data_IF_150643297362
#
_entry.id   IF_150643297362
#
_cell.length_a   1.000
_cell.length_b   1.000
_cell.length_c   1.000
_cell.angle_alpha   90.00
_cell.angle_beta   90.00
_cell.angle_gamma   90.00
#
_symmetry.space_group_name_H-M   'P 1'
#
loop_
_entity.id
_entity.type
_entity.pdbx_description
1 polymer ?
#
# COMPACT_ATOMS: atom_id res chain seq x y z
N UNK A 1 76.69 25.49 4.90
CA UNK A 1 76.42 24.69 3.76
C UNK A 1 75.55 23.75 4.47
N UNK A 2 75.76 23.34 5.02
CA UNK A 2 74.71 22.16 5.93
C UNK A 2 73.48 22.75 6.56
N UNK A 3 73.58 24.04 7.35
CA UNK A 3 71.94 25.16 7.35
C UNK A 3 71.34 25.15 6.34
N UNK A 4 71.42 25.31 4.98
CA UNK A 4 70.84 25.65 4.12
C UNK A 4 70.07 24.84 3.64
N UNK A 5 70.67 23.31 3.89
CA UNK A 5 70.28 22.18 3.14
C UNK A 5 69.31 21.68 4.60
N UNK A 6 69.04 22.17 5.48
CA UNK A 6 68.20 21.74 6.66
C UNK A 6 67.59 22.38 6.79
N UNK A 7 67.33 23.79 6.18
CA UNK A 7 65.84 24.86 6.23
C UNK A 7 65.02 24.38 4.87
N UNK A 8 66.04 23.89 4.02
CA UNK A 8 65.17 23.34 3.17
C UNK A 8 64.50 22.23 2.98
N UNK A 9 64.83 21.19 4.00
CA UNK A 9 64.49 19.88 3.74
C UNK A 9 63.75 20.14 4.83
N UNK A 10 63.29 21.15 6.09
CA UNK A 10 62.12 21.68 7.14
C UNK A 10 60.86 22.06 6.37
N UNK A 11 61.38 22.83 4.91
CA UNK A 11 60.17 23.45 4.49
C UNK A 11 59.72 23.10 3.50
N UNK A 12 60.42 21.50 3.01
CA UNK A 12 59.91 20.51 2.03
C UNK A 12 58.77 19.94 2.95
N UNK A 13 59.26 19.35 3.91
CA UNK A 13 58.33 18.83 5.66
C UNK A 13 57.39 19.49 5.62
N UNK A 14 57.28 20.64 5.95
CA UNK A 14 56.14 21.63 6.09
C UNK A 14 55.11 21.65 5.07
N UNK A 15 55.29 21.74 3.98
CA UNK A 15 54.94 21.98 2.53
C UNK A 15 54.28 20.52 2.75
N UNK A 16 54.74 19.74 2.51
CA UNK A 16 53.99 18.03 2.43
C UNK A 16 52.94 17.67 3.50
N UNK A 17 53.60 17.86 4.66
CA UNK A 17 52.57 17.67 5.91
C UNK A 17 51.30 18.62 6.00
N UNK A 18 51.72 20.10 5.36
CA UNK A 18 50.32 21.44 5.16
C UNK A 18 49.03 20.44 3.89
N UNK A 19 50.02 20.36 2.85
CA UNK A 19 49.15 19.57 1.85
C UNK A 19 48.45 18.17 2.15
N UNK A 20 49.10 17.23 3.16
CA UNK A 20 48.26 15.61 3.46
C UNK A 20 47.19 16.37 4.75
N UNK A 21 47.65 17.37 5.42
CA UNK A 21 46.52 17.69 6.88
C UNK A 21 45.36 18.22 5.67
N UNK A 22 45.51 19.69 4.50
CA UNK A 22 44.22 19.80 4.17
C UNK A 22 44.13 18.54 3.12
N UNK A 23 44.35 17.72 2.36
CA UNK A 23 43.67 16.86 1.40
C UNK A 23 43.17 15.48 2.57
N UNK A 24 43.55 15.45 3.87
CA UNK A 24 43.00 14.83 4.70
C UNK A 24 41.65 15.30 5.54
N UNK A 25 41.61 16.71 6.05
CA UNK A 25 40.46 17.60 5.99
C UNK A 25 39.68 17.49 5.06
N UNK A 26 39.76 17.95 3.56
CA UNK A 26 38.82 17.33 2.39
C UNK A 26 38.09 16.03 2.23
N UNK A 27 38.65 15.49 3.07
CA UNK A 27 38.67 13.55 2.31
C UNK A 27 37.48 13.42 3.62
N UNK A 28 37.60 13.70 5.22
CA UNK A 28 36.91 13.65 6.02
C UNK A 28 35.87 14.25 5.37
N UNK A 29 35.82 15.65 5.16
CA UNK A 29 34.27 16.05 4.47
C UNK A 29 33.66 15.71 4.06
N UNK A 30 34.13 15.38 2.68
CA UNK A 30 33.99 14.31 2.06
C UNK A 30 32.75 13.26 2.00
N UNK A 31 33.18 12.02 3.09
CA UNK A 31 32.95 10.98 3.54
C UNK A 31 32.29 11.52 4.71
N UNK A 32 31.67 12.78 5.50
CA UNK A 32 30.83 12.55 6.27
C UNK A 32 29.16 13.39 5.08
N UNK A 33 29.79 13.78 4.12
CA UNK A 33 28.76 14.37 3.13
C UNK A 33 27.95 12.95 2.93
N UNK A 34 28.56 12.32 2.14
CA UNK A 34 28.37 10.51 1.44
C UNK A 34 27.92 10.28 2.79
N UNK A 35 28.13 10.00 4.11
CA UNK A 35 27.50 9.07 5.28
C UNK A 35 25.77 10.02 5.33
N UNK A 36 26.21 11.36 5.00
CA UNK A 36 24.69 11.89 5.31
C UNK A 36 23.67 12.10 4.37
N UNK A 37 24.51 11.97 2.93
CA UNK A 37 23.34 11.56 1.76
C UNK A 37 22.88 10.25 1.74
N UNK A 38 23.50 9.04 2.15
CA UNK A 38 23.05 7.53 2.38
C UNK A 38 21.94 7.51 3.53
N UNK A 39 22.07 8.03 4.78
CA UNK A 39 21.31 8.02 5.94
C UNK A 39 20.04 8.70 5.07
N UNK A 40 20.11 9.60 4.43
CA UNK A 40 18.69 10.70 4.21
C UNK A 40 17.89 9.66 3.25
N UNK A 41 18.87 9.11 2.03
CA UNK A 41 18.23 8.15 0.84
C UNK A 41 18.01 7.28 1.30
N UNK A 42 18.05 6.27 2.48
CA UNK A 42 17.43 5.10 2.89
C UNK A 42 16.22 5.47 4.02
N UNK A 43 16.15 6.84 4.76
CA UNK A 43 14.96 7.21 5.12
C UNK A 43 14.27 7.82 3.98
N UNK A 44 14.21 8.02 3.23
CA UNK A 44 12.92 9.25 2.17
C UNK A 44 12.58 7.98 1.57
N UNK A 45 13.09 6.73 1.00
CA UNK A 45 12.88 5.44 0.37
C UNK A 45 12.01 4.63 1.12
N UNK A 46 12.34 4.77 2.14
CA UNK A 46 11.87 3.99 3.11
C UNK A 46 10.12 4.52 3.97
N UNK A 47 10.58 5.22 4.26
CA UNK A 47 8.86 6.20 4.63
C UNK A 47 8.22 6.34 3.35
N UNK A 48 8.46 6.65 1.74
CA UNK A 48 7.70 6.95 1.12
C UNK A 48 6.71 5.31 0.52
N UNK A 49 7.83 4.47 1.15
CA UNK A 49 6.95 3.10 0.49
C UNK A 49 6.14 2.63 1.70
N UNK A 50 6.07 2.93 2.93
CA UNK A 50 5.16 2.96 4.22
C UNK A 50 4.32 3.78 3.65
N UNK A 51 4.02 5.22 3.59
CA UNK A 51 3.23 5.84 3.18
C UNK A 51 2.02 5.43 2.27
N UNK A 52 2.84 4.64 1.06
CA UNK A 52 2.02 4.40 0.19
C UNK A 52 1.30 2.39 0.75
N UNK A 53 2.00 2.23 1.69
CA UNK A 53 1.37 0.83 2.15
C UNK A 53 0.04 1.04 2.81
N UNK A 54 0.42 1.83 4.22
CA UNK A 54 -0.96 2.93 4.88
C UNK A 54 -2.24 3.30 3.76
N UNK A 55 -1.64 3.98 3.01
CA UNK A 55 -2.73 4.57 2.03
C UNK A 55 -3.45 3.02 1.20
N UNK A 56 -2.51 2.36 1.02
CA UNK A 56 -3.54 0.98 0.17
C UNK A 56 -4.15 0.37 1.70
N UNK A 57 -3.90 -0.13 2.49
CA UNK A 57 -4.53 -0.42 3.45
C UNK A 57 -5.64 -0.20 3.69
N UNK A 58 -5.51 0.92 3.75
CA UNK A 58 -6.80 1.94 4.03
C UNK A 58 -8.02 1.71 2.88
N UNK A 59 -7.59 2.12 1.92
CA UNK A 59 -8.42 1.67 0.38
C UNK A 59 -8.46 -0.13 0.70
N UNK A 60 -8.11 -0.80 0.96
CA UNK A 60 -8.44 -2.29 1.00
C UNK A 60 -9.59 -2.29 2.08
N UNK A 61 -9.44 -1.78 3.51
CA UNK A 61 -10.76 -1.92 4.43
C UNK A 61 -11.78 -1.11 3.96
N UNK A 62 -11.82 -0.22 3.46
CA UNK A 62 -12.61 0.62 2.71
C UNK A 62 -13.65 -0.24 1.90
N UNK A 63 -12.94 -0.76 0.79
CA UNK A 63 -13.26 -2.04 -0.10
C UNK A 63 -14.11 -3.64 0.34
N UNK A 64 -13.20 -3.87 1.17
CA UNK A 64 -13.98 -5.28 2.35
C UNK A 64 -14.84 -4.58 2.79
N UNK A 65 -15.20 -3.25 3.54
CA UNK A 65 -16.17 -2.69 4.07
C UNK A 65 -17.59 -2.46 2.43
N UNK A 66 -17.37 -1.90 1.90
CA UNK A 66 -18.10 -1.82 0.73
C UNK A 66 -18.90 -3.40 -0.13
N UNK A 67 -18.13 -3.80 0.00
CA UNK A 67 -18.01 -5.38 -0.64
C UNK A 67 -19.64 -6.43 0.44
N UNK A 68 -18.74 -6.28 1.73
CA UNK A 68 -19.77 -7.30 2.73
C UNK A 68 -21.03 -5.88 2.34
N UNK A 69 -21.69 -4.99 2.94
CA UNK A 69 -22.37 -4.09 2.61
C UNK A 69 -23.09 -4.79 1.35
N UNK A 70 -22.57 -4.65 0.23
CA UNK A 70 -23.19 -5.08 -1.25
C UNK A 70 -23.73 -6.57 -0.97
N UNK A 71 -22.82 -7.29 -0.73
CA UNK A 71 -23.13 -9.03 -0.55
C UNK A 71 -24.17 -8.83 0.72
N UNK A 72 -24.58 -8.60 1.65
CA UNK A 72 -25.48 -8.28 2.45
C UNK A 72 -27.02 -7.68 1.77
N UNK A 73 -26.66 -6.48 0.70
CA UNK A 73 -28.24 -6.19 0.32
C UNK A 73 -28.41 -7.02 -1.18
N UNK A 74 -27.20 -8.17 -1.79
CA UNK A 74 -28.07 -9.37 -2.93
C UNK A 74 -28.66 -10.62 -1.64
N UNK A 75 -28.34 -10.67 -0.26
CA UNK A 75 -28.74 -11.63 0.48
C UNK A 75 -29.77 -11.16 0.43
N UNK A 76 -30.44 -10.21 0.98
CA UNK A 76 -31.57 -9.09 1.27
C UNK A 76 -32.66 -9.91 -0.46
N UNK A 77 -32.13 -9.56 -1.18
CA UNK A 77 -32.31 -9.28 -2.58
C UNK A 77 -33.00 -10.44 -3.03
N UNK A 78 -32.01 -11.32 -2.79
CA UNK A 78 -32.58 -12.95 -2.88
C UNK A 78 -33.66 -13.60 -1.84
N UNK A 79 -33.39 -12.92 -1.07
CA UNK A 79 -34.85 -13.40 0.18
C UNK A 79 -36.16 -12.65 -0.48
N UNK A 80 -35.99 -11.09 -0.75
CA UNK A 80 -37.41 -10.83 -1.57
C UNK A 80 -37.35 -11.29 -2.81
N UNK A 81 -36.73 -11.76 -3.70
CA UNK A 81 -37.05 -13.02 -4.99
C UNK A 81 -38.02 -13.81 -4.40
N UNK A 82 -37.30 -14.96 -3.68
CA UNK A 82 -37.90 -15.73 -2.74
C UNK A 82 -39.23 -15.68 -3.16
N UNK A 83 -39.89 -14.56 -2.10
CA UNK A 83 -40.97 -14.22 -1.31
C UNK A 83 -41.68 -13.79 -2.50
N UNK A 84 -41.25 -13.13 -3.63
CA UNK A 84 -41.96 -13.15 -4.38
C UNK A 84 -42.45 -14.17 -5.39
N UNK A 85 -41.38 -15.04 -5.99
CA UNK A 85 -41.43 -16.40 -6.56
C UNK A 85 -43.04 -17.20 -5.48
N UNK A 86 -43.11 -17.26 -4.63
CA UNK A 86 -43.77 -17.57 -3.39
C UNK A 86 -45.51 -16.87 -3.69
N UNK A 87 -45.23 -15.59 -3.34
CA UNK A 87 -46.44 -15.32 -3.84
C UNK A 87 -46.83 -15.05 -5.25
N UNK A 88 -46.42 -15.57 -6.73
CA UNK A 88 -46.46 -16.09 -8.16
C UNK A 88 -47.43 -16.71 -7.55
N UNK A 89 -46.34 -18.22 -7.82
CA UNK A 89 -46.82 -19.57 -7.38
C UNK A 89 -48.37 -19.80 -6.22
N UNK A 90 -48.54 -18.91 -5.34
CA UNK A 90 -49.57 -19.02 -4.67
C UNK A 90 -50.50 -18.05 -5.14
N UNK A 91 -50.35 -16.95 -6.10
CA UNK A 91 -51.82 -16.50 -6.70
C UNK A 91 -51.86 -17.51 -7.93
N UNK A 92 -51.18 -18.16 -8.87
CA UNK A 92 -51.17 -19.10 -9.52
C UNK A 92 -52.34 -20.49 -8.86
N UNK A 93 -52.07 -21.31 -7.68
CA UNK A 93 -52.86 -21.91 -7.32
C UNK A 93 -54.31 -21.15 -7.53
N UNK A 94 -54.38 -20.42 -6.31
CA UNK A 94 -55.56 -19.26 -6.40
C UNK A 94 -56.38 -19.62 -7.14
N UNK A 95 -55.70 -19.02 -8.60
CA UNK A 95 -56.31 -18.89 -10.00
C UNK A 95 -56.75 -20.43 -10.46
N UNK A 96 -55.90 -21.10 -10.46
CA UNK A 96 -56.47 -22.42 -11.09
C UNK A 96 -58.00 -23.29 -9.84
N UNK A 97 -57.90 -22.89 -8.58
CA UNK A 97 -58.96 -23.01 -7.52
C UNK A 97 -59.82 -22.37 -7.95
N UNK A 98 -60.28 -21.17 -8.71
CA UNK A 98 -61.26 -20.53 -9.03
C UNK A 98 -62.04 -21.14 -10.23
N UNK A 99 -61.29 -22.27 -10.81
CA UNK A 99 -62.05 -22.53 -12.32
C UNK A 99 -62.46 -23.94 -12.02
N UNK A 100 -64.22 -23.60 -11.89
CA UNK A 100 -65.13 -24.66 -11.85
C UNK A 100 -65.47 -25.85 -12.38
N UNK A 101 -65.32 -26.65 -11.85
CA UNK A 101 -65.42 -28.26 -12.73
C UNK A 101 -67.00 -28.60 -13.11
N UNK A 102 -68.17 -27.98 -13.26
CA UNK A 102 -69.38 -28.16 -13.35
C UNK A 102 -70.37 -26.68 -13.62
N UNK A 103 -71.06 -27.04 -14.18
CA UNK A 103 -72.46 -26.13 -14.54
C UNK A 103 -72.94 -25.22 -13.41
N UNK A 104 -72.72 -23.70 -13.43
CA UNK A 104 -73.06 -22.72 -12.37
C UNK A 104 -74.30 -22.14 -12.70
N UNK A 105 -75.29 -21.79 -11.97
CA UNK A 105 -76.43 -20.92 -12.59
C UNK A 105 -75.87 -19.37 -12.72
N UNK A 106 -76.43 -18.47 -13.61
CA UNK A 106 -75.91 -17.42 -14.26
C UNK A 106 -75.51 -16.31 -12.97
N UNK A 107 -76.28 -16.10 -12.24
CA UNK A 107 -75.71 -14.81 -10.90
C UNK A 107 -74.11 -15.96 -10.39
N UNK A 108 -73.73 -17.16 -10.25
CA UNK A 108 -72.56 -17.31 -9.71
C UNK A 108 -71.75 -17.59 -10.73
N UNK A 109 -72.26 -17.83 -12.16
CA UNK A 109 -71.28 -17.41 -12.74
C UNK A 109 -70.59 -16.13 -13.02
N UNK A 110 -71.35 -15.06 -12.63
CA UNK A 110 -70.88 -13.41 -13.15
C UNK A 110 -69.96 -13.17 -11.96
N UNK A 111 -70.31 -13.58 -10.69
CA UNK A 111 -69.39 -13.47 -9.24
C UNK A 111 -67.98 -14.20 -9.39
N UNK A 112 -68.21 -15.81 -9.91
CA UNK A 112 -67.08 -16.32 -10.46
C UNK A 112 -65.93 -15.81 -11.42
N UNK A 113 -66.54 -15.23 -12.59
CA UNK A 113 -65.60 -14.59 -13.15
C UNK A 113 -65.01 -13.31 -13.41
N UNK A 114 -65.58 -12.70 -12.37
CA UNK A 114 -65.07 -11.10 -11.75
C UNK A 114 -63.85 -11.74 -10.50
N UNK A 115 -64.68 -12.95 -9.93
CA UNK A 115 -63.15 -13.47 -9.13
C UNK A 115 -61.98 -14.28 -9.71
N UNK A 116 -62.65 -14.93 -10.95
CA UNK A 116 -61.28 -15.30 -11.90
C UNK A 116 -60.71 -13.67 -12.53
N UNK A 117 -61.00 -12.59 -13.07
CA UNK A 117 -60.26 -11.48 -12.80
C UNK A 117 -59.16 -11.39 -12.63
N UNK A 118 -59.91 -10.77 -10.66
CA UNK A 118 -59.13 -10.63 -9.40
C UNK A 118 -58.02 -11.72 -9.74
N UNK A 119 -58.09 -13.02 -9.40
CA UNK A 119 -56.72 -13.64 -9.62
C UNK A 119 -55.92 -13.61 -10.74
N UNK A 120 -56.39 -13.66 -11.60
CA UNK A 120 -55.66 -13.15 -13.21
C UNK A 120 -54.66 -12.12 -13.06
N UNK A 121 -55.58 -10.93 -12.79
CA UNK A 121 -54.94 -9.34 -12.41
C UNK A 121 -53.38 -9.72 -11.30
N UNK A 122 -54.13 -10.43 -10.28
CA UNK A 122 -52.97 -10.44 -8.95
C UNK A 122 -51.92 -11.45 -9.10
N UNK A 123 -52.13 -12.53 -10.39
CA UNK A 123 -51.05 -13.34 -10.88
C UNK A 123 -50.07 -12.52 -11.69
N UNK A 124 -50.87 -12.00 -12.64
CA UNK A 124 -50.00 -10.64 -13.49
C UNK A 124 -48.92 -9.71 -12.76
N UNK A 125 -49.47 -9.47 -11.68
CA UNK A 125 -48.62 -8.50 -10.63
C UNK A 125 -47.62 -8.97 -10.55
N UNK A 126 -47.74 -10.58 -9.73
CA UNK A 126 -46.86 -11.32 -8.85
C UNK A 126 -45.56 -11.08 -9.91
N UNK A 127 -46.15 -12.06 -10.67
CA UNK A 127 -45.04 -12.64 -12.05
C UNK A 127 -44.06 -11.29 -12.25
N UNK A 128 -44.70 -10.19 -12.52
CA UNK A 128 -44.02 -8.92 -13.41
C UNK A 128 -42.76 -8.20 -11.91
N UNK A 129 -43.62 -8.65 -10.83
CA UNK A 129 -42.79 -8.10 -9.68
C UNK A 129 -41.66 -9.18 -9.43
N UNK A 130 -41.75 -10.26 -9.45
CA UNK A 130 -40.70 -11.07 -9.76
C UNK A 130 -39.43 -11.31 -10.45
N UNK A 131 -40.41 -10.91 -11.89
CA UNK A 131 -38.77 -10.58 -12.86
C UNK A 131 -38.28 -9.50 -12.38
N UNK A 132 -38.96 -8.78 -12.46
CA UNK A 132 -38.33 -7.24 -12.06
C UNK A 132 -37.05 -7.58 -11.36
N UNK A 133 -37.63 -7.83 -9.91
CA UNK A 133 -37.06 -8.31 -8.86
C UNK A 133 -35.30 -9.26 -9.07
N UNK A 134 -35.75 -10.09 -9.96
CA UNK A 134 -34.30 -11.21 -10.49
C UNK A 134 -33.66 -10.44 -11.50
N UNK A 135 -34.05 -9.61 -12.67
CA UNK A 135 -33.06 -8.63 -12.79
C UNK A 135 -32.37 -7.48 -12.30
N UNK A 136 -32.95 -6.66 -11.50
CA UNK A 136 -31.94 -6.18 -10.21
C UNK A 136 -30.86 -7.09 -9.44
N UNK A 137 -31.60 -8.14 -9.12
CA UNK A 137 -30.48 -9.14 -8.63
C UNK A 137 -29.47 -9.35 -9.45
N UNK A 138 -29.60 -9.74 -10.45
CA UNK A 138 -28.61 -10.29 -11.09
C UNK A 138 -27.80 -8.61 -11.85
N UNK A 139 -27.96 -8.08 -11.59
CA UNK A 139 -27.19 -6.58 -11.97
C UNK A 139 -26.58 -6.15 -10.58
N UNK A 140 -26.73 -6.67 -9.24
CA UNK A 140 -26.73 -6.42 -8.18
C UNK A 140 -25.24 -7.27 -7.86
N UNK A 141 -25.98 -8.73 -8.48
CA UNK A 141 -24.55 -9.64 -8.64
C UNK A 141 -23.40 -9.49 -9.16
N UNK A 142 -23.85 -8.97 -10.27
CA UNK A 142 -22.32 -8.54 -11.50
C UNK A 142 -21.57 -7.56 -11.09
N UNK A 143 -22.29 -6.38 -10.03
CA UNK A 143 -21.42 -5.53 -9.70
C UNK A 143 -20.23 -6.02 -8.25
N UNK A 144 -21.29 -7.06 -7.40
CA UNK A 144 -20.36 -7.22 -6.55
C UNK A 144 -19.09 -8.16 -7.08
N UNK A 145 -19.24 -9.16 -8.02
CA UNK A 145 -18.45 -9.31 -8.97
C UNK A 145 -17.06 -8.50 -9.29
N UNK A 146 -17.63 -7.82 -9.42
CA UNK A 146 -16.14 -6.97 -10.12
C UNK A 146 -15.69 -6.12 -8.99
N UNK A 147 -16.29 -5.59 -7.67
CA UNK A 147 -15.74 -5.24 -6.54
C UNK A 147 -14.31 -6.48 -5.99
N UNK A 148 -15.29 -7.78 -6.06
CA UNK A 148 -14.18 -8.70 -5.41
C UNK A 148 -12.90 -8.57 -6.00
N UNK A 149 -13.08 -8.41 -7.85
CA UNK A 149 -11.98 -8.86 -8.66
C UNK A 149 -10.92 -7.31 -8.49
N UNK A 150 -11.70 -6.31 -8.17
CA UNK A 150 -10.76 -5.07 -7.74
C UNK A 150 -10.42 -5.13 -6.22
N UNK A 151 -10.51 -6.33 -5.60
CA UNK A 151 -10.11 -6.17 -3.99
C UNK A 151 -8.25 -7.43 -4.37
N UNK A 152 -8.53 -8.42 -5.34
CA UNK A 152 -7.59 -9.27 -5.82
C UNK A 152 -6.65 -8.50 -5.92
N UNK A 153 -6.55 -7.21 -7.22
CA UNK A 153 -5.86 -6.69 -7.89
C UNK A 153 -5.60 -5.66 -6.35
N UNK A 154 -5.91 -5.02 -5.73
CA UNK A 154 -5.59 -4.46 -4.41
C UNK A 154 -4.79 -5.28 -3.71
N UNK A 155 -4.59 -6.75 -3.50
CA UNK A 155 -4.38 -7.28 -2.68
C UNK A 155 -2.81 -7.87 -2.70
N UNK A 156 -2.64 -7.57 -4.95
CA UNK A 156 -1.57 -8.38 -4.96
C UNK A 156 -0.76 -6.81 -5.30
N UNK A 157 -0.94 -5.83 -5.72
CA UNK A 157 -0.51 -4.32 -5.45
C UNK A 157 0.03 -4.26 -4.10
N UNK A 158 -0.35 -4.91 -2.94
CA UNK A 158 -0.20 -5.07 -1.83
C UNK A 158 1.58 -5.50 -1.29
N UNK A 159 1.27 -7.06 -1.95
CA UNK A 159 1.78 -7.93 -2.08
C UNK A 159 3.18 -7.45 -2.44
N UNK A 160 3.57 -6.78 -3.74
CA UNK A 160 4.47 -5.98 -4.65
C UNK A 160 4.89 -5.21 -3.71
N UNK A 161 4.31 -4.15 -3.14
CA UNK A 161 5.12 -3.48 -2.01
C UNK A 161 5.86 -3.91 -1.50
N UNK A 162 5.22 -4.74 -0.36
CA UNK A 162 5.60 -5.49 0.65
C UNK A 162 6.83 -6.25 0.38
N UNK A 163 7.57 -6.19 -0.96
CA UNK A 163 9.05 -6.74 -1.54
C UNK A 163 9.34 -6.01 -1.66
N UNK A 164 8.96 -5.05 -2.54
CA UNK A 164 10.09 -3.10 -2.58
C UNK A 164 10.20 -2.80 -1.39
N UNK A 165 9.44 -2.61 0.11
CA UNK A 165 9.98 -2.10 0.93
C UNK A 165 10.87 -2.89 2.08
N UNK A 166 10.60 -4.37 2.15
CA UNK A 166 12.07 -5.56 2.46
C UNK A 166 13.32 -5.29 1.34
N UNK A 167 12.92 -4.61 0.25
CA UNK A 167 14.04 -4.76 -0.52
C UNK A 167 15.00 -3.04 0.05
N UNK A 168 14.40 -2.52 0.27
CA UNK A 168 14.07 -0.94 0.40
C UNK A 168 15.06 -1.29 1.60
N UNK A 169 14.24 -1.78 2.99
CA UNK A 169 15.14 -2.07 4.30
C UNK A 169 16.23 -2.67 4.20
N UNK A 170 16.24 -3.82 3.30
CA UNK A 170 18.11 -4.30 2.83
C UNK A 170 18.84 -3.18 2.14
N UNK A 171 18.88 -2.72 1.32
CA UNK A 171 19.72 -1.07 0.94
C UNK A 171 19.98 -0.67 1.81
N UNK A 172 18.76 -0.09 2.65
CA UNK A 172 19.30 0.31 3.70
C UNK A 172 20.04 0.15 4.90
N UNK A 173 19.95 -1.58 5.24
CA UNK A 173 20.77 -1.77 5.89
C UNK A 173 22.46 -1.87 5.20
N UNK A 174 22.54 -1.93 4.15
CA UNK A 174 23.93 -2.23 3.63
C UNK A 174 24.45 -0.81 3.34
N UNK A 175 23.30 0.39 3.14
CA UNK A 175 23.90 1.81 2.90
C UNK A 175 24.52 2.48 4.56
N UNK A 176 23.24 1.83 5.69
CA UNK A 176 23.78 2.07 7.17
C UNK A 176 25.48 1.28 7.80
N UNK A 177 25.75 0.00 6.67
CA UNK A 177 27.11 -0.61 7.02
C UNK A 177 28.22 0.50 6.22
N UNK A 178 27.94 0.80 5.49
CA UNK A 178 28.87 1.47 4.14
C UNK A 178 28.91 2.99 4.64
N UNK A 179 28.15 3.42 5.79
CA UNK A 179 28.28 4.98 6.92
C UNK A 179 29.28 4.34 8.06
N UNK A 180 29.21 3.47 8.36
CA UNK A 180 29.52 2.88 9.56
C UNK A 180 31.24 2.75 9.23
N UNK A 181 31.41 1.97 7.96
CA UNK A 181 32.97 1.87 7.19
C UNK A 181 33.25 3.18 7.14
N UNK A 182 32.55 4.27 6.68
CA UNK A 182 33.01 5.44 6.17
C UNK A 182 33.50 6.60 7.77
N UNK A 183 32.61 6.14 8.49
CA UNK A 183 32.41 6.70 9.69
C UNK A 183 34.20 5.69 10.50
N UNK A 184 34.20 5.09 10.42
CA UNK A 184 35.58 3.97 10.49
C UNK A 184 36.24 4.77 10.26
N UNK A 185 36.82 5.03 8.69
CA UNK A 185 38.03 5.55 8.11
C UNK A 185 37.87 7.09 8.17
N UNK A 186 37.26 7.78 8.72
CA UNK A 186 37.11 8.87 9.21
C UNK A 186 37.93 9.38 10.44
N UNK A 187 37.35 8.70 11.52
CA UNK A 187 38.22 7.92 12.88
C UNK A 187 39.90 7.75 12.85
N UNK A 188 40.17 6.90 11.74
CA UNK A 188 41.45 6.72 11.34
C UNK A 188 42.51 7.74 10.97
N UNK A 189 41.31 8.42 10.31
CA UNK A 189 42.29 9.85 9.39
C UNK A 189 42.42 10.67 10.59
N UNK A 190 41.42 10.88 11.47
CA UNK A 190 41.81 11.69 12.81
C UNK A 190 42.69 11.65 12.83
N UNK A 191 42.84 10.38 13.68
CA UNK A 191 44.01 9.52 14.47
C UNK A 191 44.94 9.93 13.81
N UNK A 192 45.23 9.52 12.87
CA UNK A 192 46.61 9.52 11.54
C UNK A 192 46.95 11.21 11.74
N UNK A 193 46.36 12.29 11.58
CA UNK A 193 46.04 13.78 11.61
C UNK A 193 46.85 13.91 12.81
N UNK A 194 46.08 13.62 14.24
CA UNK A 194 46.50 14.03 15.68
C UNK A 194 48.14 13.55 15.75
N UNK A 195 48.07 12.42 15.00
CA UNK A 195 49.88 11.62 15.45
C UNK A 195 50.56 12.73 14.33
N UNK A 196 50.25 12.97 13.60
CA UNK A 196 51.12 14.07 12.58
C UNK A 196 51.36 14.91 13.59
N UNK A 197 49.98 15.76 13.68
CA UNK A 197 50.28 17.57 14.57
C UNK A 197 51.07 17.06 15.68
N UNK A 198 51.39 15.78 16.67
CA UNK A 198 52.41 15.87 17.80
C UNK A 198 53.67 15.61 16.95
N UNK A 199 53.90 14.88 15.98
CA UNK A 199 55.25 14.83 15.22
C UNK A 199 55.65 15.90 14.63
N UNK A 200 55.18 16.88 14.11
CA UNK A 200 55.47 18.57 14.06
C UNK A 200 55.29 18.80 15.25
N UNK A 201 55.09 18.97 15.83
CA UNK A 201 55.70 19.85 17.60
C UNK A 201 56.62 19.38 17.95
N UNK A 202 57.01 17.56 17.50
CA UNK A 202 58.35 16.94 18.47
C UNK A 202 59.40 17.59 17.81
N UNK A 203 59.28 17.52 16.16
CA UNK A 203 60.55 18.54 15.61
C UNK A 203 60.58 20.01 15.60
N UNK A 204 59.81 20.67 15.70
CA UNK A 204 59.57 21.99 15.88
C UNK A 204 59.98 22.78 17.35
N UNK A 205 59.82 21.76 18.38
CA UNK A 205 60.20 21.73 19.98
C UNK A 205 61.48 21.90 20.35
N UNK A 206 61.87 21.15 19.12
CA UNK A 206 63.09 20.40 18.96
C UNK A 206 64.65 21.85 18.96
N UNK A 207 63.63 22.48 18.31
CA UNK A 207 64.36 23.89 18.23
C UNK A 207 64.76 25.01 18.99
N UNK A 208 63.71 24.79 19.77
CA UNK A 208 64.03 26.10 21.02
C UNK A 208 64.29 25.51 22.49
N UNK A 209 64.86 24.17 22.82
CA UNK A 209 65.89 24.28 23.78
C UNK A 209 67.42 23.70 23.10
N UNK A 210 67.88 24.28 22.54
CA UNK A 210 69.23 24.36 21.93
C UNK A 210 70.23 25.62 22.03
#
# INVERSE_FOLDING_TARGET
HTDILQDGLELIKRTRYDNLERALTERIATLQDEKSALESAASEETASLLARFESLESKLTRAEHSAREANAKVERAHAEVREAEARADKAEAEAAAAVPRGGLDELAEADLRRSLDEASMARSHAEREYYRLREELGAQSAAIAALERDQDVARDEMALLQINLDSARRRGEQMKSAAEEAEFKVEVLKEELAQREMQVLELGGGIAAR
#
